data_IF_493321620156
#
_entry.id   IF_493321620156
#
_cell.length_a   1.000
_cell.length_b   1.000
_cell.length_c   1.000
_cell.angle_alpha   90.00
_cell.angle_beta   90.00
_cell.angle_gamma   90.00
#
_symmetry.space_group_name_H-M   'P 1'
#
loop_
_entity.id
_entity.type
_entity.pdbx_description
1 polymer ?
#
# COMPACT_ATOMS: atom_id res chain seq x y z
N UNK A 1 -88.16 34.79 -55.25
CA UNK A 1 -88.12 35.87 -55.47
C UNK A 1 -86.34 36.44 -53.79
N UNK A 2 -85.70 36.73 -54.81
CA UNK A 2 -84.59 37.32 -54.51
C UNK A 2 -83.66 38.11 -53.27
N UNK A 3 -84.05 37.89 -52.30
CA UNK A 3 -83.62 38.83 -51.00
C UNK A 3 -82.50 39.88 -51.57
N UNK A 4 -82.39 40.83 -51.50
CA UNK A 4 -81.61 41.86 -51.70
C UNK A 4 -80.60 42.18 -50.03
N UNK A 5 -79.64 41.77 -50.19
CA UNK A 5 -79.08 41.86 -48.38
C UNK A 5 -78.28 43.32 -49.14
N UNK A 6 -78.87 44.49 -48.29
CA UNK A 6 -78.39 45.51 -47.83
C UNK A 6 -77.43 45.63 -47.25
N UNK A 7 -75.96 46.48 -47.46
CA UNK A 7 -74.80 46.36 -46.76
C UNK A 7 -75.55 47.22 -45.30
N UNK A 8 -74.43 46.25 -44.30
CA UNK A 8 -74.14 46.68 -43.17
C UNK A 8 -73.88 48.61 -42.98
N UNK A 9 -74.60 48.89 -42.09
CA UNK A 9 -74.54 50.67 -41.71
C UNK A 9 -72.88 50.53 -40.87
N UNK A 10 -72.24 51.44 -41.20
CA UNK A 10 -71.06 51.72 -40.37
C UNK A 10 -70.92 51.86 -38.86
N UNK A 11 -72.08 52.02 -37.93
CA UNK A 11 -72.25 51.92 -36.22
C UNK A 11 -72.16 50.19 -36.05
N UNK A 12 -72.84 49.27 -37.01
CA UNK A 12 -73.24 48.06 -37.05
C UNK A 12 -71.78 47.50 -37.68
N UNK A 13 -71.36 48.28 -38.48
CA UNK A 13 -69.54 47.05 -38.28
C UNK A 13 -68.66 47.93 -37.03
N UNK A 14 -68.47 48.62 -36.87
CA UNK A 14 -68.47 49.26 -35.26
C UNK A 14 -68.63 48.19 -34.40
N UNK A 15 -69.65 48.05 -34.17
CA UNK A 15 -69.93 46.85 -32.70
C UNK A 15 -69.36 45.62 -33.44
N UNK A 16 -69.72 45.07 -34.70
CA UNK A 16 -69.28 44.13 -34.88
C UNK A 16 -67.19 43.68 -35.12
N UNK A 17 -66.65 45.25 -34.99
CA UNK A 17 -65.09 45.36 -35.03
C UNK A 17 -64.93 44.99 -33.48
N UNK A 18 -65.84 45.77 -32.34
CA UNK A 18 -65.53 45.50 -30.96
C UNK A 18 -65.70 43.94 -30.39
N UNK A 19 -66.81 43.51 -30.91
CA UNK A 19 -66.88 42.08 -29.97
C UNK A 19 -66.28 41.06 -31.00
N UNK A 20 -64.93 41.50 -32.15
CA UNK A 20 -64.24 40.49 -32.73
C UNK A 20 -63.09 40.47 -31.43
N UNK A 21 -62.81 39.03 -31.61
CA UNK A 21 -61.51 39.23 -30.47
C UNK A 21 -60.07 38.81 -31.33
N UNK A 22 -59.55 40.00 -30.91
CA UNK A 22 -58.08 40.47 -31.93
C UNK A 22 -57.70 39.08 -31.72
N UNK A 23 -56.59 39.12 -32.99
CA UNK A 23 -55.63 37.86 -33.40
C UNK A 23 -54.79 38.31 -31.92
N UNK A 24 -54.15 37.53 -31.36
CA UNK A 24 -52.99 37.74 -29.86
C UNK A 24 -52.05 37.48 -31.07
N UNK A 25 -51.46 38.80 -31.10
CA UNK A 25 -50.26 38.99 -32.08
C UNK A 25 -49.40 37.76 -30.93
N UNK A 26 -48.53 37.04 -31.37
CA UNK A 26 -47.56 35.78 -30.67
C UNK A 26 -46.40 37.10 -30.29
N UNK A 27 -46.32 36.94 -28.56
CA UNK A 27 -45.02 37.59 -28.53
C UNK A 27 -44.02 36.77 -29.27
N UNK A 28 -42.88 37.25 -30.14
CA UNK A 28 -41.63 36.75 -30.16
C UNK A 28 -40.82 37.08 -29.15
N UNK A 29 -41.12 36.24 -28.49
CA UNK A 29 -39.94 35.61 -26.81
C UNK A 29 -40.03 35.01 -26.34
N UNK A 30 -40.41 33.48 -27.03
CA UNK A 30 -40.13 32.33 -25.84
C UNK A 30 -38.80 32.53 -25.38
N UNK A 31 -38.70 32.81 -24.26
CA UNK A 31 -37.91 32.18 -23.15
C UNK A 31 -38.14 30.78 -23.67
N UNK A 32 -37.22 30.64 -24.27
CA UNK A 32 -36.85 28.89 -23.92
C UNK A 32 -36.56 28.94 -22.19
N UNK A 33 -37.27 28.64 -21.31
CA UNK A 33 -36.79 28.05 -20.14
C UNK A 33 -36.01 26.71 -20.48
N UNK A 34 -35.00 26.92 -20.39
CA UNK A 34 -34.29 25.45 -19.94
C UNK A 34 -35.11 24.54 -19.48
N UNK A 35 -35.79 23.43 -20.09
CA UNK A 35 -35.80 22.88 -19.35
C UNK A 35 -34.39 22.36 -17.95
N UNK A 36 -34.66 22.70 -16.81
CA UNK A 36 -33.85 22.61 -16.00
C UNK A 36 -33.72 20.53 -16.32
N UNK A 37 -33.11 20.63 -17.10
CA UNK A 37 -31.76 18.91 -17.42
C UNK A 37 -31.71 18.66 -16.04
N UNK A 38 -31.61 17.68 -15.16
CA UNK A 38 -31.41 17.41 -13.94
C UNK A 38 -29.56 17.83 -14.33
N UNK A 39 -29.47 18.28 -12.86
CA UNK A 39 -27.64 19.47 -13.69
C UNK A 39 -27.39 18.27 -14.42
N UNK A 40 -26.37 18.39 -15.36
CA UNK A 40 -26.03 17.10 -16.72
C UNK A 40 -25.02 16.91 -15.74
N UNK A 41 -24.88 15.66 -15.42
CA UNK A 41 -24.18 14.94 -14.21
C UNK A 41 -22.84 15.92 -14.13
N UNK A 42 -22.52 16.96 -13.15
CA UNK A 42 -21.77 17.67 -13.39
C UNK A 42 -20.53 17.21 -13.91
N UNK A 43 -19.65 17.52 -14.92
CA UNK A 43 -19.35 16.70 -15.72
C UNK A 43 -18.25 15.84 -15.00
N UNK A 44 -17.80 15.08 -14.56
CA UNK A 44 -17.73 14.25 -13.62
C UNK A 44 -15.74 15.26 -13.38
N UNK A 45 -15.67 15.17 -12.47
CA UNK A 45 -14.78 16.76 -12.57
C UNK A 45 -13.42 15.39 -13.29
N UNK A 46 -13.18 15.91 -14.34
CA UNK A 46 -12.20 15.63 -15.17
C UNK A 46 -10.71 14.68 -13.99
N UNK A 47 -10.91 13.63 -13.80
CA UNK A 47 -10.01 12.83 -12.65
C UNK A 47 -8.83 13.67 -12.81
N UNK A 48 -8.01 14.55 -11.58
CA UNK A 48 -7.03 14.88 -11.96
C UNK A 48 -6.14 13.74 -11.98
N UNK A 49 -4.90 13.87 -12.71
CA UNK A 49 -4.33 12.48 -13.11
C UNK A 49 -3.56 12.38 -11.63
N UNK A 50 -4.08 11.57 -11.54
CA UNK A 50 -3.30 11.47 -9.73
C UNK A 50 -4.15 10.21 -9.11
N UNK A 51 -5.31 9.42 -9.29
CA UNK A 51 -5.82 8.61 -8.48
C UNK A 51 -4.70 7.82 -7.37
N UNK A 52 -4.87 8.04 -6.13
CA UNK A 52 -4.21 6.46 -5.22
C UNK A 52 -4.89 5.57 -4.81
N UNK A 53 -4.59 4.68 -4.37
CA UNK A 53 -5.59 3.66 -3.41
C UNK A 53 -6.07 4.37 -2.18
N UNK A 54 -5.20 4.97 -1.28
CA UNK A 54 -4.87 5.42 0.08
C UNK A 54 -4.85 6.71 -0.17
N UNK A 55 -4.96 8.15 0.76
CA UNK A 55 -4.62 8.70 0.88
C UNK A 55 -4.68 9.39 2.73
N UNK A 56 -3.96 10.27 3.01
CA UNK A 56 -4.32 10.52 4.39
C UNK A 56 -6.12 11.18 4.67
N UNK A 57 -6.57 10.80 5.66
CA UNK A 57 -8.13 11.17 5.85
C UNK A 57 -8.49 12.50 5.57
N UNK A 58 -7.46 12.84 6.68
CA UNK A 58 -7.66 14.46 6.73
C UNK A 58 -7.12 15.56 5.29
N UNK A 59 -6.70 14.78 4.63
CA UNK A 59 -6.71 15.65 3.08
C UNK A 59 -7.98 16.03 2.42
N UNK A 60 -9.05 17.13 2.13
CA UNK A 60 -10.44 17.15 1.38
C UNK A 60 -10.37 16.24 0.15
N UNK A 61 -11.30 16.17 -0.36
CA UNK A 61 -11.59 15.53 -1.47
C UNK A 61 -10.81 15.78 -2.58
N UNK A 62 -10.27 15.04 -4.09
CA UNK A 62 -9.58 15.55 -4.70
C UNK A 62 -8.22 15.11 -4.79
N UNK A 63 -7.71 15.40 -3.10
CA UNK A 63 -6.31 16.33 -2.80
C UNK A 63 -5.61 14.88 -2.06
N UNK A 64 -4.75 14.28 -3.04
CA UNK A 64 -3.69 13.19 -2.65
C UNK A 64 -2.87 13.35 -1.48
N UNK A 65 -1.97 14.74 -1.69
CA UNK A 65 -0.88 15.10 -0.78
C UNK A 65 -0.85 16.37 -0.22
N UNK A 66 -0.18 16.07 0.77
CA UNK A 66 0.04 17.67 1.55
C UNK A 66 0.73 18.37 0.65
N UNK A 67 -0.12 19.56 0.48
CA UNK A 67 0.41 20.77 -1.00
C UNK A 67 1.16 21.67 0.30
N UNK A 68 2.23 21.76 0.24
CA UNK A 68 2.76 22.79 1.21
C UNK A 68 4.18 22.91 0.71
N UNK A 69 4.71 24.66 0.78
CA UNK A 69 5.82 25.10 -0.23
C UNK A 69 6.48 25.07 0.90
N UNK A 70 6.57 24.65 2.56
CA UNK A 70 8.07 24.17 3.29
C UNK A 70 8.25 22.91 3.64
N UNK A 71 7.28 21.86 2.96
CA UNK A 71 7.41 20.64 2.82
C UNK A 71 7.28 20.26 4.38
N UNK A 72 6.54 20.76 5.12
CA UNK A 72 5.78 19.91 6.62
C UNK A 72 5.45 18.74 6.12
N UNK A 73 5.34 17.83 6.58
CA UNK A 73 4.26 16.33 6.47
C UNK A 73 4.30 15.94 7.81
N UNK A 74 3.42 15.47 8.63
CA UNK A 74 2.81 14.98 9.45
C UNK A 74 3.31 13.45 9.85
N UNK A 75 3.13 13.31 11.40
CA UNK A 75 3.54 11.78 11.60
C UNK A 75 2.41 11.92 12.21
N UNK A 76 1.66 10.28 11.34
CA UNK A 76 0.44 10.29 11.61
C UNK A 76 0.02 8.65 12.27
N UNK A 77 -0.85 8.32 12.24
CA UNK A 77 -1.02 7.05 12.65
C UNK A 77 -1.54 6.10 11.38
N UNK A 78 -1.42 4.90 11.35
CA UNK A 78 -1.97 4.12 10.33
C UNK A 78 -3.43 4.52 9.88
N UNK A 79 -4.62 4.18 11.70
CA UNK A 79 -6.11 4.78 11.24
C UNK A 79 -6.62 6.12 10.56
N UNK A 80 -5.17 6.82 10.32
CA UNK A 80 -5.38 8.08 9.62
C UNK A 80 -5.42 8.04 7.92
N UNK A 81 -5.10 6.86 7.57
CA UNK A 81 -5.28 6.83 6.05
C UNK A 81 -6.93 5.54 5.80
N UNK A 82 -6.96 5.02 7.03
CA UNK A 82 -8.18 4.51 6.50
C UNK A 82 -8.40 3.28 7.72
N UNK A 83 -9.03 2.52 7.58
CA UNK A 83 -9.11 0.70 8.28
C UNK A 83 -7.66 0.26 8.01
N UNK A 84 -7.81 -0.13 9.13
CA UNK A 84 -6.21 -1.22 8.84
C UNK A 84 -6.80 -2.71 10.49
N UNK A 85 -6.01 -3.75 9.74
CA UNK A 85 -6.31 -5.18 10.36
C UNK A 85 -5.31 -5.58 10.51
N UNK A 86 -4.55 -6.38 11.63
CA UNK A 86 -3.36 -7.28 11.74
C UNK A 86 -3.80 -8.53 11.69
N UNK A 87 -3.56 -9.67 11.02
CA UNK A 87 -3.90 -11.14 11.20
C UNK A 87 -2.23 -11.96 11.18
N UNK A 88 -2.52 -13.03 11.83
CA UNK A 88 -1.41 -14.17 11.88
C UNK A 88 -1.83 -15.36 12.11
N UNK A 89 -1.02 -16.37 12.05
CA UNK A 89 -1.38 -17.68 12.39
C UNK A 89 -0.42 -18.61 12.54
N UNK A 90 -0.71 -19.69 13.47
CA UNK A 90 0.46 -20.70 13.99
C UNK A 90 0.88 -22.11 13.12
N UNK A 91 -0.47 -21.74 13.19
CA UNK A 91 -1.01 -23.50 12.63
C UNK A 91 -0.77 -23.90 11.20
N UNK A 92 0.20 -24.54 10.76
CA UNK A 92 -0.06 -25.15 9.24
C UNK A 92 -0.67 -26.46 9.00
N UNK A 93 -1.78 -26.32 8.05
CA UNK A 93 -2.28 -27.83 7.23
C UNK A 93 -1.42 -28.66 6.03
N UNK A 94 -1.97 -29.64 6.11
CA UNK A 94 -1.63 -30.33 5.38
C UNK A 94 -0.98 -30.02 3.79
N UNK A 95 -1.51 -28.92 3.40
CA UNK A 95 -1.46 -27.83 2.12
C UNK A 95 -0.57 -26.87 2.48
N UNK A 96 0.55 -26.85 3.69
CA UNK A 96 1.41 -25.86 3.85
C UNK A 96 0.72 -24.24 3.94
N UNK A 97 -0.75 -24.45 4.22
CA UNK A 97 -1.22 -23.14 4.41
C UNK A 97 -1.37 -22.77 5.77
N UNK A 98 -1.07 -21.57 6.41
CA UNK A 98 -1.19 -21.31 7.43
C UNK A 98 -2.68 -19.82 7.62
N UNK A 99 -3.74 -20.61 8.26
CA UNK A 99 -5.28 -20.18 8.66
C UNK A 99 -4.96 -18.98 9.25
N UNK A 100 -5.49 -17.55 8.71
CA UNK A 100 -5.17 -16.79 9.29
C UNK A 100 -5.96 -16.26 10.40
N UNK A 101 -6.06 -15.38 11.47
CA UNK A 101 -6.59 -15.33 12.77
C UNK A 101 -6.74 -13.30 12.60
N UNK A 102 -7.52 -13.06 13.19
CA UNK A 102 -7.38 -11.64 13.50
C UNK A 102 -6.46 -11.73 14.88
N UNK A 103 -5.81 -10.70 14.95
CA UNK A 103 -4.97 -10.44 16.02
C UNK A 103 -5.39 -8.58 16.60
N UNK A 104 -5.35 -7.74 15.83
CA UNK A 104 -5.98 -6.31 16.12
C UNK A 104 -6.41 -5.51 15.07
N UNK A 105 -7.29 -4.35 15.15
CA UNK A 105 -7.22 -3.14 14.31
C UNK A 105 -9.07 -3.75 13.78
N UNK A 106 -9.53 -2.97 12.57
CA UNK A 106 -10.78 -2.71 12.34
C UNK A 106 -11.10 -4.00 12.04
N UNK A 107 -13.00 -3.95 12.10
CA UNK A 107 -13.42 -4.76 11.58
C UNK A 107 -13.09 -5.50 10.21
N UNK A 108 -13.33 -6.31 10.00
CA UNK A 108 -13.02 -7.05 8.23
C UNK A 108 -14.15 -6.23 7.44
N UNK A 109 -14.13 -5.91 6.18
CA UNK A 109 -14.64 -5.78 5.32
C UNK A 109 -16.03 -7.57 5.41
N UNK A 110 -17.29 -6.86 5.24
CA UNK A 110 -18.66 -7.93 5.03
C UNK A 110 -18.18 -8.80 4.03
N UNK A 111 -18.71 -9.87 4.19
CA UNK A 111 -18.28 -11.07 2.64
C UNK A 111 -17.13 -11.17 2.87
N UNK A 112 -15.80 -11.18 3.27
CA UNK A 112 -14.77 -10.91 3.17
C UNK A 112 -14.48 -12.65 3.32
N UNK A 113 -15.36 -13.25 4.34
CA UNK A 113 -15.20 -14.60 4.47
C UNK A 113 -13.57 -14.74 5.23
N UNK A 114 -12.50 -15.98 4.92
CA UNK A 114 -11.32 -17.09 5.21
C UNK A 114 -10.21 -15.97 4.33
N UNK A 115 -8.96 -16.26 5.06
CA UNK A 115 -7.68 -16.17 4.46
C UNK A 115 -7.01 -16.92 4.95
N UNK A 116 -5.68 -17.44 3.84
CA UNK A 116 -4.93 -18.27 4.43
C UNK A 116 -3.50 -17.92 3.68
N UNK A 117 -2.17 -17.55 4.20
CA UNK A 117 -1.23 -17.44 4.24
C UNK A 117 -0.40 -19.14 3.54
N UNK A 118 0.10 -18.71 2.44
CA UNK A 118 0.70 -20.39 2.14
C UNK A 118 2.46 -19.22 1.96
N UNK A 119 3.31 -20.02 2.15
CA UNK A 119 5.08 -19.85 1.76
C UNK A 119 6.04 -20.60 1.70
N UNK A 120 6.88 -20.93 0.89
CA UNK A 120 7.57 -22.03 0.77
C UNK A 120 8.58 -22.20 1.77
N UNK A 121 8.63 -21.09 2.56
CA UNK A 121 9.09 -21.18 3.93
C UNK A 121 8.94 -22.26 4.60
N UNK A 122 7.58 -22.26 4.78
CA UNK A 122 6.19 -23.18 5.29
C UNK A 122 6.53 -24.38 5.07
N UNK A 123 6.16 -24.38 4.23
CA UNK A 123 6.53 -26.35 3.54
C UNK A 123 7.74 -26.56 4.13
N UNK A 124 8.63 -26.16 4.10
CA UNK A 124 10.19 -26.64 4.34
C UNK A 124 10.05 -26.78 6.31
N UNK A 125 8.88 -26.32 7.12
CA UNK A 125 8.42 -26.33 8.40
C UNK A 125 7.88 -27.23 8.86
N UNK A 126 7.22 -27.81 8.37
CA UNK A 126 5.95 -29.08 8.16
C UNK A 126 6.15 -30.07 7.58
N UNK A 127 8.05 -30.09 7.02
CA UNK A 127 8.33 -31.38 7.16
C UNK A 127 9.82 -31.73 8.12
N UNK A 128 9.76 -31.16 8.95
CA UNK A 128 10.62 -30.34 9.98
C UNK A 128 9.49 -31.24 11.65
N UNK A 129 9.61 -32.38 11.73
CA UNK A 129 8.98 -32.58 12.98
C UNK A 129 10.22 -31.86 14.28
N UNK A 130 10.23 -30.99 14.52
CA UNK A 130 10.77 -30.29 15.50
C UNK A 130 10.00 -28.85 16.35
N UNK A 131 9.75 -29.04 17.79
CA UNK A 131 8.76 -28.13 18.88
C UNK A 131 8.90 -26.78 18.29
N UNK A 132 7.91 -26.42 17.55
CA UNK A 132 6.94 -24.98 17.43
C UNK A 132 7.64 -24.35 18.89
N UNK A 133 8.51 -23.49 19.54
CA UNK A 133 8.56 -22.31 20.59
C UNK A 133 6.93 -22.17 20.48
N UNK A 134 6.24 -22.71 21.59
CA UNK A 134 4.78 -22.64 21.01
C UNK A 134 4.15 -21.02 21.39
N UNK A 135 4.37 -20.05 20.98
CA UNK A 135 3.85 -18.32 20.55
C UNK A 135 4.17 -17.76 19.43
N UNK A 136 4.99 -18.18 18.57
CA UNK A 136 5.93 -17.61 17.23
C UNK A 136 4.56 -17.93 16.59
N UNK A 137 4.16 -17.08 15.38
CA UNK A 137 3.63 -16.61 14.20
C UNK A 137 4.10 -17.58 12.75
N UNK A 138 3.76 -18.14 12.34
CA UNK A 138 3.89 -18.77 11.47
C UNK A 138 3.43 -17.87 10.10
N UNK A 139 2.66 -16.92 10.23
CA UNK A 139 2.42 -16.04 8.93
C UNK A 139 1.88 -14.96 9.61
N UNK A 140 2.38 -13.47 9.50
CA UNK A 140 1.96 -12.48 9.43
C UNK A 140 1.38 -11.70 8.17
N UNK A 141 0.03 -11.08 8.44
CA UNK A 141 -0.54 -10.06 7.40
C UNK A 141 -0.97 -9.09 8.22
N UNK A 142 -0.68 -7.86 7.29
CA UNK A 142 -1.28 -6.57 7.71
C UNK A 142 -1.94 -6.23 6.08
N UNK A 143 -3.51 -5.84 6.83
CA UNK A 143 -4.59 -5.58 5.75
C UNK A 143 -4.81 -3.45 5.98
N UNK A 144 -4.67 -3.04 5.10
CA UNK A 144 -5.36 -2.11 4.80
C UNK A 144 -6.41 -1.47 4.08
N UNK A 145 -7.41 -0.36 4.35
CA UNK A 145 -8.26 -0.09 2.94
C UNK A 145 -9.03 1.37 3.35
N UNK A 146 -8.84 1.87 2.47
CA UNK A 146 -9.90 3.25 2.60
C UNK A 146 -11.01 2.99 3.77
N UNK A 147 -11.57 4.30 4.40
CA UNK A 147 -12.48 4.59 5.78
C UNK A 147 -13.66 5.84 4.84
N UNK A 148 -13.18 6.21 3.68
CA UNK A 148 -14.15 7.40 2.81
C UNK A 148 -14.40 6.90 1.88
N UNK A 149 -15.86 6.86 1.32
CA UNK A 149 -16.20 6.17 0.37
C UNK A 149 -16.81 7.35 -1.10
N UNK A 150 -16.08 7.51 -1.92
CA UNK A 150 -16.52 8.34 -2.90
C UNK A 150 -15.72 9.23 -2.82
N UNK A 151 -14.38 9.70 -2.59
CA UNK A 151 -13.61 10.63 -2.86
C UNK A 151 -13.00 10.60 -4.19
N UNK A 152 -12.92 11.39 -4.92
CA UNK A 152 -12.55 11.58 -6.42
C UNK A 152 -11.37 11.43 -6.58
N UNK A 153 -10.71 11.52 -5.40
CA UNK A 153 -9.06 11.24 -5.67
C UNK A 153 -8.55 9.79 -5.38
N UNK A 154 -9.45 8.71 -5.32
CA UNK A 154 -9.58 7.19 -4.72
C UNK A 154 -9.74 6.67 -6.08
N UNK A 155 -9.08 5.38 -6.44
CA UNK A 155 -9.06 4.50 -7.71
C UNK A 155 -10.68 4.10 -7.06
N UNK A 156 -11.42 3.54 -8.64
CA UNK A 156 -12.40 2.54 -8.29
C UNK A 156 -11.76 1.33 -8.53
N UNK A 157 -12.73 0.62 -7.81
CA UNK A 157 -12.61 -0.72 -7.90
C UNK A 157 -12.70 -1.54 -9.11
N UNK A 158 -13.51 -0.70 -10.61
CA UNK A 158 -13.09 -1.37 -11.84
C UNK A 158 -11.56 -0.87 -12.39
N UNK A 159 -11.50 0.39 -11.90
CA UNK A 159 -10.13 1.63 -12.37
C UNK A 159 -8.71 0.00 -11.99
N UNK A 160 -8.60 -0.69 -10.73
CA UNK A 160 -7.56 -1.33 -10.15
C UNK A 160 -7.74 -2.66 -10.59
N UNK A 161 -8.96 -3.50 -11.10
CA UNK A 161 -9.06 -4.59 -11.64
C UNK A 161 -8.23 -4.84 -13.24
N UNK A 162 -8.28 -3.33 -13.59
CA UNK A 162 -7.69 -3.16 -15.06
C UNK A 162 -6.27 -3.10 -15.18
N UNK A 163 -5.73 -2.83 -13.57
CA UNK A 163 -4.15 -1.97 -13.38
C UNK A 163 -2.90 -3.20 -13.05
N UNK A 164 -1.72 -3.33 -13.41
CA UNK A 164 -0.58 -3.97 -12.76
C UNK A 164 -0.18 -3.35 -11.49
N UNK A 165 -0.39 -2.19 -11.59
CA UNK A 165 0.38 -1.17 -10.53
C UNK A 165 -0.78 -0.31 -10.29
N UNK A 166 -0.91 0.37 -8.88
CA UNK A 166 -1.76 1.32 -8.48
C UNK A 166 -0.54 2.31 -7.16
N UNK A 167 -0.58 3.63 -7.42
CA UNK A 167 -0.20 4.67 -6.34
C UNK A 167 -0.60 4.32 -5.38
N UNK A 168 -0.29 4.77 -4.34
CA UNK A 168 -0.73 4.92 -2.73
C UNK A 168 0.56 6.16 -2.19
N UNK A 169 -0.67 6.80 -1.02
CA UNK A 169 0.25 7.56 -0.38
C UNK A 169 1.06 6.82 1.25
N UNK A 170 0.55 5.64 1.05
CA UNK A 170 0.90 5.41 2.12
C UNK A 170 1.80 3.38 1.52
N UNK A 171 2.38 3.31 2.55
CA UNK A 171 3.05 2.10 2.26
C UNK A 171 3.46 1.42 3.72
N UNK A 172 3.14 0.07 3.95
CA UNK A 172 3.35 -0.25 5.35
C UNK A 172 4.77 -1.72 5.31
N UNK A 173 4.71 -1.59 6.30
CA UNK A 173 5.88 -2.98 6.73
C UNK A 173 5.43 -3.67 7.86
N UNK A 174 5.75 -5.14 8.52
CA UNK A 174 5.32 -5.52 9.46
C UNK A 174 6.14 -6.65 9.28
N UNK A 175 6.98 -6.65 10.81
CA UNK A 175 7.60 -7.98 11.03
C UNK A 175 7.48 -8.10 12.42
N UNK A 176 7.67 -9.86 12.66
CA UNK A 176 7.81 -10.59 13.76
C UNK A 176 9.28 -10.37 13.89
N UNK A 177 9.89 -10.46 15.51
CA UNK A 177 11.17 -10.61 15.59
C UNK A 177 11.45 -11.67 16.25
N UNK A 178 12.69 -11.89 16.32
CA UNK A 178 12.68 -13.87 16.89
C UNK A 178 12.56 -13.67 18.04
N UNK A 179 12.01 -12.82 19.17
CA UNK A 179 11.09 -12.68 20.21
C UNK A 179 9.88 -13.07 20.28
N UNK A 180 9.20 -13.10 19.17
CA UNK A 180 7.70 -12.70 19.02
C UNK A 180 7.02 -11.91 19.13
N UNK A 181 7.75 -10.82 19.61
CA UNK A 181 6.88 -9.12 19.83
C UNK A 181 6.77 -8.89 17.92
N UNK A 182 6.12 -7.75 17.68
CA UNK A 182 5.78 -7.69 16.38
C UNK A 182 5.81 -6.23 16.34
N UNK A 183 6.39 -5.79 15.35
CA UNK A 183 6.87 -4.65 14.92
C UNK A 183 6.20 -4.14 13.12
N UNK A 184 6.20 -2.83 13.49
CA UNK A 184 5.80 -2.36 12.35
C UNK A 184 5.55 -0.25 12.13
N UNK A 185 5.70 0.03 11.07
CA UNK A 185 5.83 1.29 10.51
C UNK A 185 5.01 1.36 9.10
N UNK A 186 4.88 2.53 8.82
CA UNK A 186 5.31 3.08 7.82
C UNK A 186 5.46 4.10 7.29
N UNK A 187 5.59 4.63 5.38
CA UNK A 187 6.24 5.87 5.19
C UNK A 187 4.90 6.46 4.17
N UNK A 188 4.71 7.98 4.71
CA UNK A 188 4.09 8.75 3.53
C UNK A 188 4.86 8.68 2.52
N UNK A 189 4.38 8.28 1.04
CA UNK A 189 5.49 8.08 -0.06
C UNK A 189 5.74 9.72 -0.74
N UNK A 190 3.99 10.97 -0.62
CA UNK A 190 4.20 12.19 -1.17
C UNK A 190 4.17 11.91 -2.76
N UNK A 191 5.22 12.25 -3.64
CA UNK A 191 5.73 12.72 -4.78
C UNK A 191 6.66 11.87 -5.28
N UNK A 192 6.90 11.02 -4.24
CA UNK A 192 7.91 9.92 -4.93
C UNK A 192 7.52 8.82 -5.52
N UNK A 193 7.23 8.51 -6.94
CA UNK A 193 7.04 7.93 -8.07
C UNK A 193 7.41 6.55 -7.52
N UNK A 194 8.50 6.15 -7.31
CA UNK A 194 8.84 4.94 -6.94
C UNK A 194 8.18 4.37 -5.71
N UNK A 195 7.90 4.78 -4.85
CA UNK A 195 7.35 4.96 -3.36
C UNK A 195 6.09 4.58 -3.59
N UNK A 196 5.60 5.35 -4.39
CA UNK A 196 3.91 5.22 -4.32
C UNK A 196 3.06 3.64 -5.29
N UNK A 197 3.98 3.36 -6.15
CA UNK A 197 3.92 2.38 -7.10
C UNK A 197 3.60 1.21 -6.26
N UNK A 198 2.67 0.65 -6.27
CA UNK A 198 2.74 -0.94 -5.30
C UNK A 198 2.02 -1.53 -6.73
N UNK A 199 2.10 -3.16 -6.49
CA UNK A 199 2.04 -4.07 -7.60
C UNK A 199 0.48 -4.47 -7.32
N UNK A 200 -1.01 -4.73 -8.23
CA UNK A 200 -1.79 -4.73 -7.77
C UNK A 200 -2.06 -6.50 -8.59
N UNK A 201 -2.60 -7.14 -7.51
CA UNK A 201 -2.63 -9.03 -7.94
C UNK A 201 -4.39 -9.14 -7.48
N UNK A 202 -4.56 -9.91 -8.42
CA UNK A 202 -5.87 -10.08 -8.74
C UNK A 202 -6.06 -11.75 -7.91
N UNK A 203 -6.84 -12.21 -7.35
CA UNK A 203 -7.33 -13.71 -6.97
C UNK A 203 -7.80 -14.68 -7.97
N UNK A 204 -7.36 -15.39 -8.19
CA UNK A 204 -7.36 -16.11 -9.62
C UNK A 204 -8.22 -17.65 -9.28
N UNK A 205 -9.03 -18.02 -9.21
CA UNK A 205 -9.99 -19.58 -9.17
C UNK A 205 -8.84 -20.44 -9.54
N UNK A 206 -8.17 -21.18 -8.73
CA UNK A 206 -7.41 -22.67 -9.18
C UNK A 206 -8.13 -23.72 -8.27
N UNK A 207 -9.38 -24.48 -9.02
CA UNK A 207 -10.03 -25.28 -8.71
C UNK A 207 -11.14 -24.62 -8.01
N UNK A 208 -11.46 -25.09 -6.26
CA UNK A 208 -12.00 -24.96 -5.55
C UNK A 208 -11.74 -23.47 -4.60
N UNK A 209 -10.27 -22.83 -4.78
CA UNK A 209 -9.80 -21.83 -3.91
C UNK A 209 -9.45 -20.96 -4.98
N UNK A 210 -9.06 -19.67 -3.80
CA UNK A 210 -9.39 -18.68 -4.89
C UNK A 210 -7.70 -18.15 -4.40
N UNK A 211 -6.98 -17.72 -5.37
CA UNK A 211 -5.07 -17.82 -4.99
C UNK A 211 -4.75 -16.52 -5.60
N UNK A 212 -4.08 -15.86 -4.52
CA UNK A 212 -3.37 -14.85 -4.99
C UNK A 212 -1.86 -14.66 -5.18
N UNK A 213 -1.03 -14.70 -6.43
CA UNK A 213 0.63 -15.10 -5.92
C UNK A 213 0.86 -13.78 -6.03
N UNK A 214 2.02 -13.88 -4.93
CA UNK A 214 2.55 -12.70 -4.48
C UNK A 214 3.93 -12.44 -4.45
N UNK A 215 4.44 -13.50 -5.53
CA UNK A 215 5.91 -13.82 -5.98
C UNK A 215 6.49 -14.50 -4.65
N UNK A 216 7.85 -14.69 -5.22
CA UNK A 216 8.51 -15.41 -4.28
C UNK A 216 8.06 -16.55 -3.46
N UNK A 217 7.14 -17.16 -3.88
CA UNK A 217 6.92 -18.67 -3.45
C UNK A 217 5.70 -17.99 -2.09
N UNK A 218 5.24 -17.35 -1.80
CA UNK A 218 4.75 -17.02 -1.22
C UNK A 218 2.75 -16.55 -1.95
N UNK A 219 1.92 -17.24 -1.29
CA UNK A 219 0.51 -17.11 -2.18
C UNK A 219 -0.64 -16.80 -0.88
N UNK A 220 -1.60 -16.32 -1.30
CA UNK A 220 -2.34 -15.94 -0.24
C UNK A 220 -3.99 -16.41 -0.89
N UNK A 221 -4.08 -17.19 0.32
CA UNK A 221 -5.72 -18.03 -0.25
C UNK A 221 -6.52 -17.37 0.51
N UNK A 222 -7.83 -17.12 -0.65
CA UNK A 222 -9.23 -16.85 -0.19
C UNK A 222 -10.26 -17.88 -0.13
N UNK A 223 -10.98 -17.52 0.70
CA UNK A 223 -12.27 -18.47 0.90
C UNK A 223 -13.12 -17.69 0.86
N UNK A 224 -14.38 -16.97 0.35
CA UNK A 224 -15.56 -16.18 0.38
C UNK A 224 -16.39 -16.68 1.41
N UNK A 225 -16.91 -15.44 1.95
CA UNK A 225 -18.00 -15.98 3.14
C UNK A 225 -18.88 -16.98 1.91
N UNK A 226 -19.74 -17.70 2.56
CA UNK A 226 -20.86 -19.01 2.08
C UNK A 226 -22.15 -18.19 2.20
N UNK A 227 -22.25 -17.14 3.07
CA UNK A 227 -23.38 -15.86 3.03
C UNK A 227 -22.81 -14.51 2.81
N UNK A 228 -22.57 -13.82 1.66
CA UNK A 228 -22.14 -12.17 1.23
C UNK A 228 -22.62 -11.25 2.45
N UNK A 229 -23.57 -11.35 3.55
CA UNK A 229 -24.02 -10.69 4.43
C UNK A 229 -23.36 -11.40 5.70
N UNK A 230 -22.67 -12.29 5.61
CA UNK A 230 -21.89 -12.48 7.13
C UNK A 230 -20.96 -11.23 7.50
N UNK A 231 -21.48 -11.45 8.78
CA UNK A 231 -20.39 -10.29 9.52
C UNK A 231 -19.84 -11.22 10.42
N UNK A 232 -19.56 -12.51 10.87
CA UNK A 232 -18.54 -13.23 11.92
C UNK A 232 -17.44 -12.91 11.35
N UNK A 233 -16.67 -12.81 10.38
CA UNK A 233 -15.60 -12.53 9.34
C UNK A 233 -14.66 -13.86 10.52
N UNK A 234 -13.58 -13.00 10.18
CA UNK A 234 -11.89 -13.75 10.44
C UNK A 234 -12.19 -13.98 11.76
N UNK A 235 -12.01 -14.78 12.56
CA UNK A 235 -11.46 -15.13 14.01
C UNK A 235 -10.78 -14.40 14.68
N UNK A 236 -10.93 -14.14 15.79
CA UNK A 236 -9.94 -13.71 16.50
C UNK A 236 -8.45 -15.09 16.90
N UNK A 237 -7.27 -14.52 16.95
CA UNK A 237 -6.24 -15.84 16.70
C UNK A 237 -6.36 -15.60 19.22
N UNK A 238 -6.36 -16.57 19.37
CA UNK A 238 -6.50 -16.89 20.42
C UNK A 238 -5.24 -16.93 21.18
N UNK A 239 -4.72 -16.10 22.52
CA UNK A 239 -3.62 -15.55 22.79
C UNK A 239 -2.82 -14.93 21.90
N UNK A 240 -3.04 -13.97 20.92
CA UNK A 240 -2.55 -12.89 20.12
C UNK A 240 -1.02 -11.92 21.06
N UNK A 241 -0.38 -12.05 20.29
CA UNK A 241 0.83 -10.89 20.75
C UNK A 241 0.07 -9.71 20.64
N UNK A 242 0.91 -8.42 21.35
CA UNK A 242 0.67 -7.15 21.40
C UNK A 242 1.35 -6.68 20.54
N UNK A 243 -0.20 -5.94 19.55
CA UNK A 243 -0.17 -5.78 18.45
C UNK A 243 0.86 -4.45 18.73
N UNK A 244 1.64 -4.14 17.21
CA UNK A 244 2.48 -2.65 17.44
C UNK A 244 1.36 -1.21 17.43
N UNK A 245 1.93 -0.17 17.89
CA UNK A 245 1.04 1.08 16.98
C UNK A 245 1.99 1.23 15.91
N UNK A 246 1.14 1.34 15.02
CA UNK A 246 1.83 1.41 13.31
C UNK A 246 1.81 3.12 13.29
N UNK A 247 2.52 3.72 13.07
CA UNK A 247 3.04 5.40 12.71
C UNK A 247 3.23 5.36 11.15
N UNK A 248 3.16 5.91 10.52
CA UNK A 248 2.75 6.43 9.24
C UNK A 248 4.32 7.85 9.00
N UNK A 249 5.40 7.33 8.53
CA UNK A 249 6.54 8.56 9.01
C UNK A 249 6.45 9.69 7.80
N UNK A 250 7.26 10.40 7.57
CA UNK A 250 7.39 11.45 7.00
C UNK A 250 8.49 10.91 6.03
N UNK A 251 9.13 11.09 5.07
CA UNK A 251 10.38 10.79 4.32
C UNK A 251 11.52 11.86 4.73
N UNK A 252 11.91 11.68 5.82
CA UNK A 252 12.97 12.97 6.40
C UNK A 252 13.72 12.01 7.24
N UNK A 253 15.22 12.93 7.48
CA UNK A 253 16.14 12.03 7.83
C UNK A 253 15.82 11.68 9.71
N UNK A 254 14.63 12.41 10.11
CA UNK A 254 14.23 12.23 11.65
C UNK A 254 13.94 11.01 11.79
N UNK A 255 12.89 10.88 10.56
CA UNK A 255 12.11 9.39 10.93
C UNK A 255 13.70 8.22 10.67
N UNK A 256 14.51 8.33 9.62
CA UNK A 256 15.59 7.25 9.97
C UNK A 256 16.47 7.17 11.35
N UNK A 257 16.22 8.36 11.91
CA UNK A 257 16.94 8.19 13.49
C UNK A 257 16.04 7.57 13.86
N UNK A 258 14.93 7.91 14.05
CA UNK A 258 13.97 6.72 15.29
C UNK A 258 13.92 5.25 14.86
N UNK A 259 13.58 4.85 13.34
CA UNK A 259 13.27 3.97 13.10
C UNK A 259 14.58 3.01 13.46
N UNK A 260 15.35 3.64 13.27
CA UNK A 260 16.94 2.75 13.70
C UNK A 260 17.75 1.38 12.37
N UNK A 261 17.78 2.07 11.09
CA UNK A 261 17.91 0.77 9.74
C UNK A 261 16.32 0.30 9.48
N UNK A 262 15.74 1.92 9.47
CA UNK A 262 14.50 1.07 8.48
C UNK A 262 14.83 0.43 7.27
N UNK A 263 13.88 -0.44 6.84
CA UNK A 263 13.06 -0.86 5.53
C UNK A 263 12.69 0.53 4.62
N UNK A 264 12.92 0.60 3.21
CA UNK A 264 12.20 1.55 2.77
C UNK A 264 11.22 0.61 1.53
N UNK A 265 9.99 1.28 0.96
CA UNK A 265 9.76 1.44 -0.33
C UNK A 265 10.79 1.21 -1.28
N UNK A 266 10.90 0.55 -2.73
CA UNK A 266 9.84 -0.45 -2.75
C UNK A 266 9.83 -1.87 -1.98
N UNK A 267 11.30 -1.95 -1.43
CA UNK A 267 11.40 -3.01 -0.71
C UNK A 267 10.62 -4.01 -0.03
N UNK A 268 9.71 -3.03 0.00
CA UNK A 268 8.02 -4.06 1.20
C UNK A 268 7.76 -4.76 0.61
N UNK A 269 7.12 -6.07 0.72
CA UNK A 269 6.17 -6.98 0.31
C UNK A 269 4.90 -6.78 0.28
N UNK A 270 4.90 -5.83 -0.29
CA UNK A 270 3.09 -5.52 0.04
C UNK A 270 2.41 -5.31 -1.56
N UNK A 271 1.03 -5.50 -1.24
CA UNK A 271 0.14 -5.41 -2.86
C UNK A 271 -1.38 -4.72 -2.43
N UNK A 272 -1.50 -4.61 -3.67
CA UNK A 272 -3.40 -4.18 -3.86
C UNK A 272 -4.04 -5.57 -4.54
N UNK A 273 -4.87 -6.43 -3.05
CA UNK A 273 -5.28 -7.35 -3.54
C UNK A 273 -6.90 -6.95 -4.29
N UNK A 274 -7.27 -7.47 -5.75
CA UNK A 274 -8.51 -7.23 -6.30
C UNK A 274 -9.22 -8.87 -6.20
N UNK A 275 -10.44 -8.64 -5.23
CA UNK A 275 -11.30 -10.04 -5.57
C UNK A 275 -11.88 -9.79 -6.76
N UNK A 276 -12.54 -11.17 -6.95
CA UNK A 276 -13.53 -10.90 -8.13
C UNK A 276 -15.00 -10.20 -7.85
N UNK A 277 -15.15 -9.76 -9.03
CA UNK A 277 -16.38 -8.51 -8.95
C UNK A 277 -17.87 -9.44 -8.35
N UNK A 278 -17.92 -10.48 -8.27
CA UNK A 278 -19.53 -11.31 -7.56
C UNK A 278 -19.35 -11.17 -6.29
N UNK A 279 -17.89 -10.85 -5.66
CA UNK A 279 -17.77 -11.25 -4.29
C UNK A 279 -18.62 -10.14 -3.56
N UNK A 280 -18.40 -8.95 -4.11
CA UNK A 280 -19.20 -7.57 -3.34
C UNK A 280 -17.35 -7.01 -2.85
N UNK A 281 -16.60 -8.05 -2.22
CA UNK A 281 -15.55 -7.72 -1.49
C UNK A 281 -14.71 -6.41 -2.06
N UNK A 282 -14.71 -5.50 -1.10
CA UNK A 282 -13.58 -4.42 -2.16
C UNK A 282 -11.80 -4.82 -2.01
N UNK A 283 -11.04 -3.89 -2.88
CA UNK A 283 -9.52 -4.27 -3.11
C UNK A 283 -8.87 -3.89 -1.40
N UNK A 284 -8.38 -4.87 -0.83
CA UNK A 284 -7.41 -4.37 -0.10
C UNK A 284 -5.82 -4.46 0.08
N UNK A 285 -5.44 -3.41 0.66
CA UNK A 285 -3.77 -3.12 0.35
C UNK A 285 -3.40 -4.56 1.47
N UNK A 286 -2.66 -5.32 0.97
CA UNK A 286 -1.81 -6.28 2.04
C UNK A 286 -0.18 -5.93 2.14
N UNK A 287 0.22 -6.59 3.07
CA UNK A 287 1.37 -6.68 3.71
C UNK A 287 1.60 -8.21 4.00
N UNK A 288 2.22 -8.23 3.58
CA UNK A 288 2.56 -10.32 3.93
C UNK A 288 4.19 -10.08 4.48
N UNK A 289 4.36 -10.83 5.26
CA UNK A 289 5.53 -10.85 6.30
C UNK A 289 5.75 -12.23 5.93
N UNK A 290 6.53 -12.76 5.95
CA UNK A 290 7.14 -14.29 6.05
C UNK A 290 8.48 -14.36 6.25
N UNK A 291 8.48 -14.72 7.86
CA UNK A 291 9.66 -14.64 8.98
C UNK A 291 10.67 -13.86 9.15
N UNK A 292 11.19 -13.52 10.10
CA UNK A 292 12.24 -12.21 10.31
C UNK A 292 13.39 -13.03 9.46
N UNK A 293 13.74 -11.88 8.26
CA UNK A 293 14.89 -11.98 7.70
C UNK A 293 15.05 -11.60 5.55
N UNK A 294 13.10 -11.46 5.80
CA UNK A 294 12.73 -11.23 3.96
C UNK A 294 13.07 -10.48 3.17
N UNK A 295 13.40 -9.29 4.20
CA UNK A 295 14.75 -7.99 3.96
C UNK A 295 16.55 -8.86 3.83
N UNK A 296 16.50 -9.48 3.48
CA UNK A 296 18.06 -10.33 3.73
C UNK A 296 19.26 -9.26 4.08
N UNK A 297 18.60 -8.50 5.02
CA UNK A 297 20.17 -7.64 5.39
C UNK A 297 20.59 -8.65 6.32
N UNK A 298 21.83 -9.40 6.37
CA UNK A 298 22.26 -10.03 6.91
C UNK A 298 23.00 -8.83 8.37
N UNK A 299 22.49 -9.43 9.55
CA UNK A 299 23.04 -8.94 10.71
C UNK A 299 24.49 -8.89 10.76
N UNK A 300 24.78 -7.50 11.34
CA UNK A 300 26.31 -7.21 11.31
C UNK A 300 27.06 -8.16 12.29
N UNK A 301 27.73 -8.83 11.87
CA UNK A 301 28.72 -9.88 13.08
C UNK A 301 29.27 -8.97 14.16
N UNK A 302 29.12 -9.64 15.18
CA UNK A 302 29.54 -8.37 16.52
C UNK A 302 31.39 -8.51 16.42
N UNK A 303 31.97 -9.75 15.95
CA UNK A 303 33.66 -9.76 15.50
C UNK A 303 33.32 -10.19 14.14
N UNK A 304 34.67 -9.90 13.59
CA UNK A 304 35.29 -10.61 12.33
C UNK A 304 35.89 -11.75 12.13
N UNK A 305 35.69 -13.13 12.65
CA UNK A 305 36.14 -13.99 12.91
C UNK A 305 37.35 -14.10 11.74
N UNK A 306 37.63 -14.14 10.78
CA UNK A 306 38.23 -14.03 9.63
C UNK A 306 39.30 -12.51 9.86
N UNK A 307 38.95 -11.65 10.56
CA UNK A 307 39.73 -10.56 10.43
C UNK A 307 40.12 -9.93 11.86
N UNK A 308 40.59 -10.96 13.11
CA UNK A 308 40.87 -10.83 14.32
C UNK A 308 41.76 -9.58 14.97
N UNK A 309 42.40 -9.02 13.99
CA UNK A 309 42.94 -7.78 14.14
C UNK A 309 41.98 -6.26 13.94
N UNK A 310 40.99 -6.64 13.23
CA UNK A 310 39.97 -5.63 13.08
C UNK A 310 39.14 -4.88 14.60
N UNK A 311 39.20 -4.04 14.61
CA UNK A 311 38.26 -3.28 15.60
C UNK A 311 37.40 -2.23 15.22
N UNK A 312 36.29 -1.98 16.25
CA UNK A 312 35.05 -1.35 15.61
C UNK A 312 36.04 0.23 15.54
N UNK A 313 35.23 1.00 14.21
CA UNK A 313 35.96 2.03 14.02
C UNK A 313 34.51 2.98 13.81
N UNK A 314 34.63 4.59 14.10
CA UNK A 314 33.83 5.41 13.38
C UNK A 314 32.93 5.08 11.90
N UNK A 315 31.80 4.89 11.64
CA UNK A 315 30.98 4.79 10.38
C UNK A 315 31.72 5.80 9.79
N UNK A 316 31.74 5.98 8.42
CA UNK A 316 31.46 7.47 7.45
C UNK A 316 31.05 6.73 6.49
N UNK A 317 30.92 5.89 5.94
CA UNK A 317 29.94 5.76 4.38
C UNK A 317 28.99 5.78 4.54
N UNK A 318 27.61 6.61 3.72
CA UNK A 318 26.60 6.59 4.08
C UNK A 318 25.62 5.73 3.71
N UNK A 319 24.33 5.09 3.92
CA UNK A 319 23.49 3.98 2.93
C UNK A 319 22.72 4.38 2.46
N UNK A 320 22.17 4.12 1.52
CA UNK A 320 21.45 4.15 0.51
C UNK A 320 20.11 4.43 1.55
N UNK A 321 19.10 5.03 1.88
CA UNK A 321 18.13 5.00 3.03
C UNK A 321 18.50 5.39 3.88
N UNK A 322 19.47 6.41 4.53
CA UNK A 322 20.49 7.05 5.85
C UNK A 322 21.07 5.88 6.43
N UNK A 323 21.51 6.92 7.71
CA UNK A 323 22.29 5.95 8.60
C UNK A 323 23.29 5.86 7.94
N UNK A 324 24.42 5.38 8.50
CA UNK A 324 26.48 5.11 8.30
C UNK A 324 26.85 3.34 8.39
N UNK A 325 27.48 2.87 7.28
CA UNK A 325 27.94 1.52 6.99
C UNK A 325 28.78 1.58 8.50
N UNK A 326 28.26 0.03 9.14
CA UNK A 326 29.28 -0.24 10.25
C UNK A 326 30.66 -0.52 9.71
N UNK A 327 31.53 -0.46 10.41
CA UNK A 327 32.88 -0.04 9.98
C UNK A 327 33.87 -0.33 11.23
N UNK A 328 34.78 -1.43 10.68
CA UNK A 328 36.16 -1.45 11.49
C UNK A 328 37.35 -1.34 10.73
N UNK A 329 38.45 -0.78 11.81
CA UNK A 329 39.97 -0.51 11.29
C UNK A 329 40.70 -1.67 12.08
N UNK A 330 41.84 -2.03 11.73
CA UNK A 330 42.99 -2.68 11.93
C UNK A 330 44.24 -1.98 12.15
N UNK A 331 45.16 -2.18 13.01
CA UNK A 331 46.35 -1.50 13.30
C UNK A 331 47.35 -0.95 11.94
N UNK A 332 46.86 -1.53 10.91
CA UNK A 332 47.55 -1.72 9.64
C UNK A 332 46.99 -0.33 8.78
N UNK A 333 45.66 0.14 9.20
CA UNK A 333 44.92 0.85 8.74
C UNK A 333 43.98 0.15 7.58
N UNK A 334 43.64 -0.89 7.31
CA UNK A 334 42.64 -1.25 6.57
C UNK A 334 41.41 -0.94 6.91
N UNK A 335 40.27 -0.69 6.44
CA UNK A 335 39.24 -0.30 6.74
C UNK A 335 38.21 -1.68 6.00
N UNK A 336 37.18 -1.82 7.16
CA UNK A 336 36.29 -2.68 6.77
C UNK A 336 34.60 -2.16 6.96
N UNK A 337 34.05 -2.81 5.96
CA UNK A 337 32.49 -2.51 5.87
C UNK A 337 31.63 -3.35 5.74
N UNK A 338 30.75 -3.45 6.62
CA UNK A 338 29.61 -4.52 6.51
C UNK A 338 28.71 -4.12 5.43
N UNK A 339 28.77 -5.27 4.53
CA UNK A 339 27.63 -4.82 3.35
C UNK A 339 26.34 -5.99 4.02
N UNK A 340 25.42 -4.84 4.69
CA UNK A 340 24.45 -5.72 5.09
C UNK A 340 23.31 -6.76 3.49
N UNK A 341 23.35 -6.18 2.63
CA UNK A 341 22.54 -6.96 1.37
C UNK A 341 23.35 -8.21 1.06
N UNK A 342 24.86 -8.21 1.17
CA UNK A 342 25.40 -9.58 0.51
C UNK A 342 25.98 -10.43 1.63
N UNK A 343 25.87 -9.73 3.35
CA UNK A 343 26.53 -10.68 4.26
C UNK A 343 27.87 -10.83 4.03
N UNK A 344 28.35 -10.01 3.86
CA UNK A 344 29.50 -9.82 3.47
C UNK A 344 30.64 -8.50 4.12
N UNK A 345 32.23 -8.68 3.96
CA UNK A 345 33.12 -7.52 4.41
C UNK A 345 33.66 -6.81 3.01
N UNK A 346 33.28 -5.87 2.80
CA UNK A 346 33.58 -4.76 1.87
C UNK A 346 35.37 -4.24 2.46
N UNK A 347 36.27 -4.77 2.20
CA UNK A 347 37.85 -4.39 2.22
C UNK A 347 38.10 -3.13 1.96
N UNK A 348 38.76 -2.03 2.17
CA UNK A 348 39.59 -1.22 2.02
C UNK A 348 40.67 -0.47 2.21
N UNK A 349 42.34 -0.05 1.17
CA UNK A 349 43.02 0.44 2.04
C UNK A 349 43.30 1.51 3.02
N UNK A 350 44.61 1.67 3.46
CA UNK A 350 44.06 2.97 4.50
C UNK A 350 44.22 4.09 4.06
N UNK A 351 44.05 4.09 2.55
CA UNK A 351 43.71 5.41 1.56
C UNK A 351 42.16 4.89 0.99
N UNK A 352 41.45 4.34 1.45
CA UNK A 352 40.14 4.21 1.06
C UNK A 352 39.61 3.78 -0.25
N UNK A 353 40.89 3.30 -1.09
CA UNK A 353 40.61 2.39 -1.85
C UNK A 353 39.77 0.83 -1.88
N UNK A 354 38.92 0.55 -2.31
CA UNK A 354 38.52 -0.95 -2.66
C UNK A 354 39.06 -2.11 -3.03
N UNK A 355 39.84 -3.01 -2.04
CA UNK A 355 39.79 -4.34 -2.35
C UNK A 355 38.98 -5.48 -3.01
N UNK A 356 37.76 -5.21 -2.37
CA UNK A 356 36.61 -6.56 -3.12
C UNK A 356 36.19 -7.14 -1.58
N UNK A 357 35.55 -7.82 -2.16
CA UNK A 357 34.01 -8.48 -1.13
C UNK A 357 35.17 -9.40 -0.45
N UNK A 358 34.51 -9.92 1.02
CA UNK A 358 34.92 -10.98 1.35
C UNK A 358 34.15 -11.44 2.50
N UNK A 359 34.35 -12.95 2.31
CA UNK A 359 33.48 -13.41 3.85
C UNK A 359 34.36 -13.13 5.30
N UNK A 360 33.20 -13.09 6.07
CA UNK A 360 33.29 -12.53 7.85
C UNK A 360 33.67 -13.94 8.24
N UNK A 361 33.83 -14.42 7.91
CA UNK A 361 34.01 -16.01 8.81
C UNK A 361 35.04 -16.87 8.37
N UNK A 362 35.32 -16.81 7.12
CA UNK A 362 36.22 -17.67 6.46
C UNK A 362 37.42 -16.42 5.66
N UNK A 363 37.18 -15.81 5.77
CA UNK A 363 37.92 -14.61 4.64
C UNK A 363 38.68 -15.05 4.00
N UNK A 364 37.56 -16.00 2.67
CA UNK A 364 38.00 -15.93 1.17
C UNK A 364 37.40 -14.71 0.64
N UNK A 365 37.95 -14.29 -0.33
CA UNK A 365 37.45 -13.02 -1.22
C UNK A 365 36.37 -13.62 -2.19
N UNK A 366 35.33 -13.22 -2.02
CA UNK A 366 34.00 -13.35 -3.40
C UNK A 366 34.30 -13.26 -4.50
N UNK A 367 34.12 -11.13 -4.37
CA UNK A 367 34.44 -10.42 -5.54
C UNK A 367 35.86 -9.83 -5.68
N UNK A 368 36.12 -9.65 -6.67
CA UNK A 368 37.50 -9.00 -6.86
C UNK A 368 37.53 -7.15 -6.40
N UNK A 369 38.72 -6.64 -6.30
CA UNK A 369 38.57 -4.80 -6.04
C UNK A 369 37.56 -4.39 -7.29
N UNK A 370 36.84 -3.68 -7.03
CA UNK A 370 36.14 -2.77 -7.63
C UNK A 370 36.58 -1.40 -8.40
N UNK A 371 37.37 -0.98 -9.74
CA UNK A 371 37.89 0.28 -10.02
C UNK A 371 37.05 1.20 -9.81
N UNK A 372 37.57 2.21 -9.10
CA UNK A 372 37.15 3.82 -8.88
C UNK A 372 36.05 3.54 -7.44
N UNK A 373 35.70 2.64 -6.98
CA UNK A 373 34.69 2.86 -5.54
C UNK A 373 36.21 2.91 -4.68
N UNK A 374 35.37 3.87 -3.86
CA UNK A 374 35.85 4.48 -2.86
C UNK A 374 35.72 4.96 -1.50
N UNK A 375 36.09 5.04 0.27
CA UNK A 375 35.11 4.87 1.61
C UNK A 375 36.32 6.17 1.75
N UNK A 376 35.54 7.37 2.48
CA UNK A 376 36.86 8.24 3.56
C UNK A 376 37.37 7.59 4.49
N UNK A 377 38.32 7.46 4.43
CA UNK A 377 39.38 6.63 5.34
C UNK A 377 39.56 6.81 6.92
#
# INVERSE_FOLDING_TARGET
MSERAYPLTEEQQRKQQILKPQPTQRPESAQIQPFDLPPAPTPTPTKPPGCVFTKPCQLPDGITHYADPIGFVPLELVTEYGHFCLLGGREVDDQGAVALRKISGSALPIGLGQLALRTAAVESAAAAVGTVVGGLLTGLVALAWPSELGDSALYTDEQLRSMQRARSQMRLQVEQLEDGTLKGYGFYTGNNAEWQMIDVVQFQRRGERFVADLGEGAELIWTPAVDPGDTLGIPALEAAPQAPVIWIYPPNEKAAQILVNPVYPPEYRDFILVFPVESGVRPLYVVVSVRAGDHAYHPKPKLLAAFPKARWARSKTPMKGGGKRPRWKDPDGTIYEWDSQHGAVEKYTKHGIHLGEFDHLTGKQRKPAKPGRTVEP
#
